data_IF_613348686841
#
_entry.id   IF_613348686841
#
_cell.length_a   1.000
_cell.length_b   1.000
_cell.length_c   1.000
_cell.angle_alpha   90.00
_cell.angle_beta   90.00
_cell.angle_gamma   90.00
#
_symmetry.space_group_name_H-M   'P 1'
#
loop_
_entity.id
_entity.type
_entity.pdbx_description
1 polymer ?
#
# COMPACT_ATOMS: atom_id res chain seq x y z
N UNK A 1 5.37 -5.39 -32.33
CA UNK A 1 4.73 -6.45 -33.20
C UNK A 1 5.75 -6.84 -34.08
N UNK A 2 6.48 -6.56 -34.64
CA UNK A 2 7.15 -7.33 -35.66
C UNK A 2 8.04 -8.27 -35.21
N UNK A 3 8.53 -7.84 -34.00
CA UNK A 3 9.36 -8.97 -32.93
C UNK A 3 8.57 -10.54 -32.50
N UNK A 4 7.25 -10.54 -32.65
CA UNK A 4 6.17 -11.23 -31.89
C UNK A 4 5.98 -11.87 -33.47
N UNK A 5 5.01 -13.43 -32.80
CA UNK A 5 4.79 -14.53 -33.80
C UNK A 5 3.89 -13.76 -34.96
N UNK A 6 3.47 -14.23 -36.20
CA UNK A 6 1.96 -13.48 -37.08
C UNK A 6 1.34 -13.81 -36.68
N UNK A 7 0.40 -12.72 -36.07
CA UNK A 7 -1.03 -12.69 -35.74
C UNK A 7 -1.99 -12.84 -37.02
N UNK A 8 -3.17 -12.65 -36.41
CA UNK A 8 -4.12 -13.37 -37.26
C UNK A 8 -4.94 -12.39 -38.10
N UNK A 9 -5.05 -10.43 -37.68
CA UNK A 9 -5.08 -9.69 -38.47
C UNK A 9 -3.95 -10.00 -40.55
N UNK A 10 -2.75 -10.07 -39.29
CA UNK A 10 -1.10 -10.31 -40.34
C UNK A 10 -2.11 -11.28 -41.32
N UNK A 11 -2.25 -12.57 -40.92
CA UNK A 11 -2.54 -13.60 -42.06
C UNK A 11 -4.08 -12.95 -42.94
N UNK A 12 -5.11 -12.74 -42.71
CA UNK A 12 -6.05 -11.94 -43.27
C UNK A 12 -5.30 -11.21 -44.41
N UNK A 13 -4.31 -10.18 -44.25
CA UNK A 13 -3.84 -9.00 -45.22
C UNK A 13 -4.61 -7.93 -44.68
N UNK A 14 -4.95 -7.61 -43.58
CA UNK A 14 -5.34 -6.58 -42.82
C UNK A 14 -4.41 -5.44 -42.34
N UNK A 15 -3.65 -6.22 -41.87
CA UNK A 15 -1.78 -5.32 -41.56
C UNK A 15 -0.84 -5.52 -42.46
N UNK A 16 -0.27 -5.05 -42.84
CA UNK A 16 0.67 -5.55 -43.73
C UNK A 16 2.63 -5.37 -42.31
N UNK A 17 2.93 -6.23 -42.23
CA UNK A 17 4.06 -6.37 -41.24
C UNK A 17 5.04 -5.51 -41.30
N UNK A 18 5.58 -5.23 -42.43
CA UNK A 18 6.78 -4.31 -42.64
C UNK A 18 6.47 -2.85 -42.76
N UNK A 19 5.21 -2.65 -42.36
CA UNK A 19 4.59 -1.32 -41.83
C UNK A 19 4.91 -1.40 -40.45
N UNK A 20 4.84 -2.45 -39.71
CA UNK A 20 5.05 -2.41 -38.09
C UNK A 20 6.34 -2.34 -38.06
N UNK A 21 6.30 -1.56 -36.21
CA UNK A 21 7.49 -0.80 -35.56
C UNK A 21 8.50 -2.42 -34.68
N UNK A 22 9.90 -2.66 -35.20
CA UNK A 22 10.51 -3.24 -34.03
C UNK A 22 10.63 -2.82 -32.56
N UNK A 23 9.82 -1.74 -31.77
CA UNK A 23 9.31 -1.34 -30.64
C UNK A 23 9.75 -2.37 -29.76
N UNK A 24 10.55 -1.96 -28.70
CA UNK A 24 10.33 -2.88 -27.62
C UNK A 24 10.62 -2.76 -26.20
N UNK A 25 10.55 -3.23 -24.75
CA UNK A 25 10.89 -2.82 -23.78
C UNK A 25 10.14 -1.73 -22.80
N UNK A 26 10.21 -1.52 -21.97
CA UNK A 26 9.44 -0.37 -20.98
C UNK A 26 9.75 1.59 -21.22
N UNK A 27 10.87 1.40 -22.28
CA UNK A 27 11.14 2.91 -22.41
C UNK A 27 9.88 3.35 -23.88
N UNK A 28 9.52 4.46 -23.54
CA UNK A 28 8.84 5.37 -24.59
C UNK A 28 9.49 6.13 -24.99
N UNK A 29 10.51 6.43 -25.38
CA UNK A 29 11.29 7.67 -26.04
C UNK A 29 10.87 8.16 -27.09
N UNK A 30 11.35 6.43 -28.32
CA UNK A 30 10.72 6.06 -29.39
C UNK A 30 9.83 6.25 -29.83
N UNK A 31 8.77 5.47 -29.35
CA UNK A 31 7.30 5.80 -29.12
C UNK A 31 6.58 7.72 -29.21
N UNK A 32 7.50 8.24 -28.45
CA UNK A 32 7.00 9.47 -28.44
C UNK A 32 7.75 10.29 -29.43
N UNK A 33 8.76 10.14 -29.95
CA UNK A 33 9.60 10.84 -31.05
C UNK A 33 8.56 10.82 -32.13
N UNK A 34 8.17 9.34 -32.47
CA UNK A 34 7.51 8.67 -33.50
C UNK A 34 6.09 9.39 -33.57
N UNK A 35 5.87 9.98 -32.33
CA UNK A 35 4.57 10.33 -32.55
C UNK A 35 4.48 11.87 -32.66
N UNK A 36 5.61 12.33 -31.92
CA UNK A 36 6.18 13.58 -32.88
C UNK A 36 5.99 14.28 -34.38
N UNK A 37 6.73 13.11 -34.70
CA UNK A 37 6.80 12.89 -36.62
C UNK A 37 6.02 12.96 -37.09
N UNK A 38 5.03 12.11 -36.25
CA UNK A 38 3.18 11.69 -36.73
C UNK A 38 2.86 13.12 -36.92
N UNK A 39 3.42 13.87 -35.94
CA UNK A 39 2.30 15.04 -35.58
C UNK A 39 0.95 14.43 -34.62
N UNK A 40 1.29 13.53 -34.05
CA UNK A 40 -0.10 13.00 -33.23
C UNK A 40 0.40 14.29 -31.72
N UNK A 41 -0.32 15.13 -31.36
CA UNK A 41 -0.29 15.79 -30.08
C UNK A 41 -0.96 15.40 -29.34
N UNK A 42 -1.81 14.63 -29.13
CA UNK A 42 -2.72 14.41 -28.27
C UNK A 42 -3.12 12.99 -27.79
N UNK A 43 -2.47 12.68 -27.02
CA UNK A 43 -1.95 10.86 -26.93
C UNK A 43 -2.02 11.09 -25.06
N UNK A 44 -2.62 9.95 -24.18
CA UNK A 44 -2.16 10.07 -22.58
C UNK A 44 -0.56 9.80 -22.40
N UNK A 45 -0.48 10.76 -21.45
CA UNK A 45 0.88 10.60 -21.44
C UNK A 45 1.14 9.21 -20.59
N UNK A 46 2.50 8.29 -20.83
CA UNK A 46 2.21 6.81 -19.97
C UNK A 46 2.81 7.55 -19.13
N UNK A 47 1.45 7.00 -18.09
CA UNK A 47 1.53 7.42 -16.67
C UNK A 47 2.36 6.13 -16.13
N UNK A 48 3.74 6.75 -15.33
CA UNK A 48 4.92 5.84 -14.84
C UNK A 48 4.53 4.63 -13.97
N UNK A 49 2.92 4.86 -14.66
CA UNK A 49 2.44 3.35 -13.22
C UNK A 49 1.14 3.14 -14.27
N UNK A 50 1.62 2.00 -14.79
CA UNK A 50 0.16 1.44 -15.60
C UNK A 50 -0.65 0.28 -14.19
N UNK A 51 -0.82 -0.72 -14.69
CA UNK A 51 -1.50 -1.18 -13.45
C UNK A 51 -0.55 -1.17 -12.24
N UNK A 52 -1.48 -1.22 -11.25
CA UNK A 52 -0.68 -1.09 -10.29
C UNK A 52 0.02 -2.59 -9.83
N UNK A 53 -0.32 -3.59 -10.27
CA UNK A 53 -0.07 -5.17 -9.54
C UNK A 53 1.44 -5.00 -10.33
N UNK A 54 1.38 -4.64 -11.60
CA UNK A 54 2.86 -4.45 -12.07
C UNK A 54 3.85 -3.95 -11.06
N UNK A 55 3.89 -3.08 -10.07
CA UNK A 55 5.08 -2.92 -9.27
C UNK A 55 5.07 -4.23 -8.05
N UNK A 56 6.06 -4.45 -8.20
CA UNK A 56 6.82 -5.95 -7.29
C UNK A 56 6.35 -5.69 -5.56
N UNK A 57 6.22 -4.73 -5.11
CA UNK A 57 5.87 -4.32 -4.06
C UNK A 57 4.66 -4.74 -3.49
N UNK A 58 3.76 -3.79 -4.96
CA UNK A 58 2.38 -3.74 -4.69
C UNK A 58 1.87 -5.26 -4.95
N UNK A 59 2.47 -6.23 -5.83
CA UNK A 59 1.97 -7.31 -6.08
C UNK A 59 2.17 -8.10 -4.81
N UNK A 60 3.23 -8.19 -4.19
CA UNK A 60 3.35 -8.89 -2.74
C UNK A 60 2.43 -8.45 -1.81
N UNK A 61 2.27 -7.20 -1.89
CA UNK A 61 0.88 -6.52 -0.45
C UNK A 61 -0.32 -7.40 -1.06
N UNK A 62 -0.85 -7.49 -2.14
CA UNK A 62 -2.04 -8.25 -2.72
C UNK A 62 -1.57 -9.84 -2.75
N UNK A 63 -1.09 -10.15 -2.98
CA UNK A 63 -1.21 -11.75 -2.36
C UNK A 63 -1.02 -12.01 -1.35
N UNK A 64 -0.40 -10.99 -0.18
CA UNK A 64 -0.55 -11.25 0.98
C UNK A 64 -2.03 -11.13 1.56
N UNK A 65 -2.57 -9.61 1.07
CA UNK A 65 -4.15 -9.69 1.42
C UNK A 65 -5.08 -10.85 1.13
N UNK A 66 -4.58 -11.40 -0.40
CA UNK A 66 -6.10 -12.81 -1.10
C UNK A 66 -5.07 -13.60 0.47
N UNK A 67 -4.02 -14.54 0.49
CA UNK A 67 -4.03 -15.06 1.43
C UNK A 67 -4.45 -14.82 2.84
N UNK A 68 -4.34 -13.94 3.25
CA UNK A 68 -4.89 -13.94 5.07
C UNK A 68 -6.34 -13.16 5.30
N UNK A 69 -7.00 -12.58 3.57
CA UNK A 69 -8.11 -12.45 4.04
C UNK A 69 -9.31 -13.37 3.44
N UNK A 70 -9.92 -13.39 5.22
CA UNK A 70 -10.88 -14.59 5.38
C UNK A 70 -12.52 -14.49 4.77
N UNK A 71 -12.41 -12.93 4.75
CA UNK A 71 -13.99 -12.41 4.16
C UNK A 71 -14.01 -12.48 2.72
N UNK A 72 -12.86 -12.59 2.01
CA UNK A 72 -13.03 -12.55 0.46
C UNK A 72 -13.43 -11.59 -0.34
N UNK A 73 -13.54 -10.87 0.33
CA UNK A 73 -13.96 -9.26 0.14
C UNK A 73 -13.39 -8.67 -0.17
N UNK A 74 -12.61 -7.91 -1.68
CA UNK A 74 -11.95 -7.30 -2.36
C UNK A 74 -12.56 -5.79 -2.93
N UNK A 75 -12.45 -5.07 -2.28
CA UNK A 75 -12.82 -3.56 -2.98
C UNK A 75 -11.94 -2.26 -3.32
N UNK A 76 -12.17 -1.53 -3.70
CA UNK A 76 -10.99 -0.61 -4.60
C UNK A 76 -10.53 0.27 -3.34
N UNK A 77 -11.62 0.25 -2.18
CA UNK A 77 -10.73 1.05 -1.28
C UNK A 77 -10.12 0.10 -0.21
N UNK A 78 -9.95 -0.65 -0.92
CA UNK A 78 -8.98 -2.04 -0.21
C UNK A 78 -7.71 -1.81 -1.20
N UNK A 79 -7.98 -1.67 -1.95
CA UNK A 79 -6.76 -1.89 -3.13
C UNK A 79 -5.92 -0.29 -2.90
N UNK A 80 -6.72 0.17 -2.41
CA UNK A 80 -5.90 1.91 -3.11
C UNK A 80 -5.40 1.71 -1.78
N UNK A 81 -5.49 1.37 -0.57
CA UNK A 81 -4.65 1.20 0.93
C UNK A 81 -3.15 0.16 0.81
N UNK A 82 -3.93 -0.32 -0.34
CA UNK A 82 -2.07 -1.22 -0.40
C UNK A 82 -1.29 -0.57 -0.89
N UNK A 83 -1.76 0.43 -1.32
CA UNK A 83 -0.24 1.96 -2.52
C UNK A 83 0.13 2.56 -1.57
N UNK A 84 -0.56 2.73 -0.19
CA UNK A 84 -0.43 3.84 1.11
C UNK A 84 0.78 3.37 2.17
N UNK A 85 1.24 3.52 2.47
CA UNK A 85 2.36 3.04 3.51
C UNK A 85 3.43 2.10 3.45
N UNK A 86 4.03 1.54 4.72
CA UNK A 86 5.25 0.21 4.62
C UNK A 86 3.95 -0.69 5.02
N UNK A 87 3.88 -1.56 4.74
CA UNK A 87 3.73 -2.59 5.37
C UNK A 87 4.15 -3.81 6.10
N UNK A 88 3.79 -4.62 7.25
CA UNK A 88 4.55 -5.03 7.96
C UNK A 88 3.97 -6.14 9.00
N UNK A 89 4.28 -7.24 8.42
CA UNK A 89 3.23 -8.53 9.16
C UNK A 89 4.16 -8.46 10.46
N UNK A 90 3.29 -8.43 11.70
CA UNK A 90 3.99 -8.82 12.92
C UNK A 90 3.31 -10.11 13.06
N UNK A 91 2.39 -10.95 12.78
CA UNK A 91 1.84 -12.20 12.90
C UNK A 91 1.17 -12.77 12.01
N UNK A 92 1.14 -14.13 12.00
CA UNK A 92 -0.10 -14.56 11.06
C UNK A 92 -1.88 -13.85 11.72
N UNK A 93 -2.09 -12.97 12.46
CA UNK A 93 -3.42 -12.51 12.61
C UNK A 93 -3.16 -10.72 12.61
N UNK A 94 -2.04 -10.30 12.33
CA UNK A 94 -1.66 -8.84 12.76
C UNK A 94 -0.97 -8.40 11.57
N UNK A 95 -1.21 -7.17 11.28
CA UNK A 95 -0.50 -6.37 9.95
C UNK A 95 -0.38 -4.74 10.66
N UNK A 96 0.60 -4.37 10.50
CA UNK A 96 0.97 -2.91 11.20
C UNK A 96 1.22 -2.11 9.66
N UNK A 97 0.34 -1.34 9.59
CA UNK A 97 0.87 -0.35 8.01
C UNK A 97 1.27 1.13 9.01
N UNK A 98 2.23 1.65 8.06
CA UNK A 98 2.83 2.72 8.74
C UNK A 98 2.87 4.01 7.50
N UNK A 99 2.65 4.96 7.40
CA UNK A 99 2.66 6.20 6.78
C UNK A 99 4.18 6.57 6.82
N UNK A 100 4.62 7.03 5.49
CA UNK A 100 6.01 7.11 5.46
C UNK A 100 6.07 8.65 5.29
N UNK A 101 5.04 9.52 5.19
CA UNK A 101 5.09 11.26 5.11
C UNK A 101 3.63 11.37 5.31
N UNK A 102 3.69 12.88 5.61
CA UNK A 102 2.33 13.24 6.31
C UNK A 102 1.10 13.56 5.26
N UNK A 103 1.07 13.04 3.80
CA UNK A 103 0.09 13.18 3.35
C UNK A 103 0.00 11.10 3.21
N UNK A 104 0.52 10.40 3.19
CA UNK A 104 -0.35 9.00 4.10
C UNK A 104 -0.53 8.88 5.32
N UNK A 105 0.46 9.56 6.52
CA UNK A 105 -0.24 9.67 7.64
C UNK A 105 -1.70 10.18 7.44
N UNK A 106 -1.87 11.05 6.89
CA UNK A 106 -3.42 11.84 6.64
C UNK A 106 -4.54 10.61 6.00
N UNK A 107 -4.23 10.21 5.06
CA UNK A 107 -4.49 8.97 4.67
C UNK A 107 -5.19 8.03 5.51
N UNK A 108 -4.55 7.21 6.45
CA UNK A 108 -4.33 6.38 7.17
C UNK A 108 -5.05 6.55 8.17
N UNK A 109 -4.55 7.95 8.98
CA UNK A 109 -5.84 8.44 10.01
C UNK A 109 -7.44 8.76 9.39
N UNK A 110 -7.61 9.30 8.24
CA UNK A 110 -9.01 9.17 7.41
C UNK A 110 -9.65 7.54 7.41
N UNK A 111 -9.19 6.73 7.10
CA UNK A 111 -9.42 5.32 7.10
C UNK A 111 -10.28 4.94 8.00
N UNK A 112 -9.71 5.31 9.13
CA UNK A 112 -10.34 5.19 10.50
C UNK A 112 -11.62 5.52 10.91
N UNK A 113 -11.98 6.87 10.19
CA UNK A 113 -13.89 7.15 10.24
C UNK A 113 -14.66 7.27 8.61
N UNK A 114 -14.26 6.25 7.91
CA UNK A 114 -14.65 5.81 7.07
C UNK A 114 -14.48 4.01 6.85
N UNK A 115 -15.42 3.67 8.10
CA UNK A 115 -16.21 2.34 7.97
C UNK A 115 -16.14 0.98 8.01
N UNK A 116 -14.95 1.07 7.21
CA UNK A 116 -14.55 -0.70 6.94
C UNK A 116 -13.73 -0.79 8.35
N UNK A 117 -14.99 -1.02 9.63
CA UNK A 117 -14.98 -1.61 10.81
C UNK A 117 -14.87 -3.03 10.92
N UNK A 118 -13.44 -3.92 10.43
CA UNK A 118 -12.48 -4.68 10.96
C UNK A 118 -12.89 -4.25 12.65
N UNK A 119 -13.46 -5.20 13.23
CA UNK A 119 -14.28 -5.07 15.09
C UNK A 119 -13.10 -4.82 16.11
N UNK A 120 -12.17 -4.63 15.65
CA UNK A 120 -10.51 -4.81 16.43
C UNK A 120 -9.39 -3.86 15.82
N UNK A 121 -9.76 -3.07 14.48
CA UNK A 121 -8.80 -2.50 13.90
C UNK A 121 -7.55 -1.11 15.17
N UNK A 122 -6.81 -1.09 15.37
CA UNK A 122 -6.41 -0.27 16.29
C UNK A 122 -5.11 0.53 15.53
N UNK A 123 -5.38 2.33 16.14
CA UNK A 123 -4.53 3.25 15.57
C UNK A 123 -3.24 3.55 16.38
N UNK A 124 -2.03 3.51 16.05
CA UNK A 124 -1.25 4.04 16.80
C UNK A 124 -0.69 5.52 16.00
N UNK A 125 -1.09 6.43 16.98
CA UNK A 125 -0.54 7.70 16.98
C UNK A 125 0.88 8.25 17.90
N UNK A 126 1.69 9.02 17.34
CA UNK A 126 2.97 9.31 18.10
C UNK A 126 2.41 10.60 18.73
N UNK A 127 2.59 10.50 20.74
CA UNK A 127 2.67 12.19 21.13
C UNK A 127 3.69 13.49 21.06
N UNK A 128 4.40 13.08 19.39
CA UNK A 128 4.72 14.37 19.25
C UNK A 128 4.79 14.47 17.48
N UNK A 129 5.08 15.47 17.20
CA UNK A 129 4.93 16.33 16.15
C UNK A 129 5.53 15.68 14.30
N UNK A 130 6.43 14.22 14.36
CA UNK A 130 7.12 14.47 13.36
C UNK A 130 7.30 12.33 13.01
N UNK A 131 6.48 11.72 13.73
CA UNK A 131 6.33 10.40 13.92
C UNK A 131 5.32 9.83 12.64
N UNK A 132 5.60 8.52 11.87
CA UNK A 132 4.90 7.78 11.26
C UNK A 132 3.59 7.68 12.13
N UNK A 133 2.22 7.68 11.03
CA UNK A 133 0.94 7.44 12.05
C UNK A 133 1.01 5.93 11.56
N UNK A 134 0.53 4.82 12.51
CA UNK A 134 0.78 3.85 12.60
C UNK A 134 -1.09 3.33 12.48
N UNK A 135 -1.67 1.83 11.09
CA UNK A 135 -2.50 1.79 11.10
C UNK A 135 -2.20 0.29 11.52
N UNK A 136 -3.12 -0.27 12.95
CA UNK A 136 -2.72 -1.87 12.99
C UNK A 136 -4.21 -3.08 12.55
N UNK A 137 -4.05 -3.70 11.83
CA UNK A 137 -4.96 -4.43 10.79
C UNK A 137 -5.20 -5.85 11.76
N UNK A 138 -5.99 -6.10 12.65
CA UNK A 138 -6.26 -7.14 13.21
C UNK A 138 -7.31 -8.06 12.50
N UNK A 139 -6.77 -9.65 12.10
CA UNK A 139 -7.52 -10.76 11.08
C UNK A 139 -8.14 -11.61 12.29
N UNK A 140 -8.28 -11.84 13.10
CA UNK A 140 -9.02 -12.58 14.61
C UNK A 140 -9.36 -11.66 15.87
N UNK A 141 -10.94 -11.79 15.76
CA UNK A 141 -10.67 -11.81 17.51
C UNK A 141 -10.84 -12.21 18.49
N UNK A 142 -10.48 -11.75 19.46
CA UNK A 142 -10.14 -12.57 20.90
C UNK A 142 -8.47 -12.88 20.66
N UNK A 143 -7.62 -12.01 20.44
CA UNK A 143 -6.29 -12.80 20.53
C UNK A 143 -5.58 -12.69 21.79
N UNK A 144 -5.18 -13.66 22.13
CA UNK A 144 -4.65 -13.86 23.72
C UNK A 144 -3.21 -13.27 24.17
N UNK A 145 -2.66 -12.84 22.44
CA UNK A 145 -1.64 -12.10 22.29
C UNK A 145 -1.42 -10.48 22.34
N UNK A 146 -2.63 -10.12 22.20
CA UNK A 146 -3.08 -8.68 21.66
C UNK A 146 -1.75 -7.57 22.23
N UNK A 147 -2.12 -7.32 23.69
CA UNK A 147 -0.67 -6.56 23.94
C UNK A 147 0.28 -6.91 23.69
N UNK A 148 0.65 -7.95 23.04
CA UNK A 148 2.39 -7.98 22.92
C UNK A 148 2.29 -7.63 21.38
N UNK A 149 1.12 -8.00 20.46
CA UNK A 149 1.39 -7.44 19.46
C UNK A 149 1.39 -5.67 18.73
N UNK A 150 0.60 -5.42 19.46
CA UNK A 150 0.50 -3.36 20.00
C UNK A 150 1.62 -3.10 20.50
N UNK A 151 2.41 -4.14 21.43
CA UNK A 151 4.04 -3.37 22.13
C UNK A 151 4.81 -4.00 20.83
N UNK A 152 4.95 -4.42 20.08
CA UNK A 152 6.06 -4.66 19.12
C UNK A 152 5.33 -4.01 18.02
N UNK A 153 3.80 -3.56 17.47
CA UNK A 153 4.07 -2.36 16.70
C UNK A 153 4.70 -1.18 17.16
N UNK A 154 4.07 -1.01 18.45
CA UNK A 154 4.55 0.60 18.81
C UNK A 154 6.05 0.58 18.83
N UNK A 155 7.00 -0.39 18.90
CA UNK A 155 8.34 -0.68 18.97
C UNK A 155 8.68 0.03 17.27
N UNK A 156 8.48 -1.19 16.78
CA UNK A 156 8.50 -0.53 14.98
C UNK A 156 8.60 0.90 14.82
N UNK A 157 6.89 1.26 15.28
CA UNK A 157 6.69 2.58 14.60
C UNK A 157 7.70 3.48 15.65
N UNK A 158 8.51 3.20 16.61
CA UNK A 158 9.36 4.25 17.65
C UNK A 158 10.68 4.15 16.37
N UNK A 159 10.99 2.87 15.96
CA UNK A 159 11.95 2.57 15.41
C UNK A 159 12.20 3.60 13.68
N UNK A 160 10.88 3.69 13.15
CA UNK A 160 10.64 4.08 12.18
C UNK A 160 10.63 5.84 12.29
N UNK A 161 10.33 6.56 13.56
CA UNK A 161 10.69 7.66 14.20
C UNK A 161 12.11 8.17 13.69
N UNK A 162 12.05 9.68 13.57
CA UNK A 162 13.19 10.38 13.37
C UNK A 162 13.82 11.15 14.09
N UNK A 163 13.15 10.96 15.59
CA UNK A 163 13.48 11.82 16.72
C UNK A 163 14.29 10.54 17.58
N UNK A 164 15.29 11.19 17.84
CA UNK A 164 16.45 10.43 19.27
C UNK A 164 15.57 10.72 20.46
N UNK A 165 15.15 9.94 20.79
CA UNK A 165 14.04 9.69 22.21
C UNK A 165 14.52 8.86 23.29
N UNK A 166 14.71 9.09 24.50
CA UNK A 166 14.75 7.94 25.76
C UNK A 166 13.52 7.23 25.70
N UNK A 167 12.33 8.13 26.24
CA UNK A 167 11.19 7.08 25.71
C UNK A 167 10.73 7.59 24.96
N UNK A 168 9.50 6.93 24.21
CA UNK A 168 8.35 7.34 22.91
C UNK A 168 7.09 7.24 23.77
N UNK A 169 6.12 7.74 23.84
CA UNK A 169 5.14 7.39 24.24
C UNK A 169 4.17 7.55 22.63
N UNK A 170 3.52 6.49 22.96
CA UNK A 170 2.47 6.66 21.52
C UNK A 170 0.97 6.13 22.15
N UNK A 171 -0.05 6.93 21.79
CA UNK A 171 -1.98 6.96 21.58
C UNK A 171 -1.99 5.66 20.74
N UNK A 172 -3.09 4.74 21.41
CA UNK A 172 -3.36 3.77 21.17
C UNK A 172 -4.76 4.02 21.42
N UNK A 173 -5.73 4.02 19.89
CA UNK A 173 -6.82 3.86 19.69
C UNK A 173 -7.81 3.03 19.44
N UNK A 174 -8.65 2.24 20.14
CA UNK A 174 -9.28 0.92 19.85
C UNK A 174 -10.98 1.50 20.23
N UNK A 175 -11.58 0.22 19.26
CA UNK A 175 -12.89 0.48 19.75
C UNK A 175 -13.69 -1.02 20.76
N UNK A 176 -13.88 -0.73 22.16
CA UNK A 176 -14.52 -1.32 22.84
C UNK A 176 -15.60 -1.36 23.49
N UNK A 177 -16.65 -2.30 23.14
CA UNK A 177 -18.64 -2.39 23.23
C UNK A 177 -19.24 -1.27 22.40
N UNK A 178 -18.31 -0.46 21.48
CA UNK A 178 -18.47 0.62 20.94
C UNK A 178 -18.20 2.22 20.77
N UNK A 179 -17.54 2.08 22.08
CA UNK A 179 -16.92 3.13 22.42
C UNK A 179 -15.36 3.06 22.14
N UNK A 180 -15.07 4.77 21.21
CA UNK A 180 -13.44 4.67 21.62
C UNK A 180 -12.73 4.72 22.35
N UNK A 181 -11.83 3.77 22.71
CA UNK A 181 -10.97 4.08 24.53
C UNK A 181 -9.32 4.32 23.84
N UNK A 182 -8.93 5.10 24.69
CA UNK A 182 -7.05 5.59 24.50
C UNK A 182 -6.55 5.29 25.39
N UNK A 183 -5.54 4.59 25.46
CA UNK A 183 -4.35 4.17 26.00
C UNK A 183 -3.22 4.78 25.38
N UNK A 184 -2.23 4.97 26.49
CA UNK A 184 -0.58 5.62 26.18
C UNK A 184 0.40 4.39 26.51
N UNK A 185 0.92 4.23 25.68
CA UNK A 185 2.06 2.91 25.42
C UNK A 185 3.46 4.25 25.63
N UNK A 186 4.32 3.59 26.74
CA UNK A 186 5.84 4.22 26.93
C UNK A 186 6.62 3.19 26.26
N UNK A 187 7.80 3.60 25.29
CA UNK A 187 8.89 2.58 24.80
C UNK A 187 10.10 3.12 25.25
N UNK A 188 11.02 2.10 25.72
CA UNK A 188 12.37 3.00 26.01
C UNK A 188 12.98 2.63 24.32
N UNK A 189 13.85 3.00 24.26
CA UNK A 189 14.52 3.24 22.96
C UNK A 189 15.32 1.73 23.23
N UNK A 190 15.36 1.41 24.45
CA UNK A 190 16.97 0.48 25.04
C UNK A 190 16.36 -0.68 24.56
N UNK A 191 15.14 -1.27 24.81
CA UNK A 191 13.87 -2.22 24.18
C UNK A 191 14.07 -2.53 22.61
#
# INVERSE_FOLDING_TARGET
AKLLPITIPEKEGLINRENLFGIYGRARHTQMELAKEFGIKDYPIPAGSGCSIVDKSYAKRYNELISYNTTKIINMEIMQYLAIGKHIRIDENAKLILGRNEKENNALEKRDRIKIKRIDDITLKPNYNKGPFGYLEIYKDNLNNLKDIVYKSAMIMGYFSKENFEYLSITISYIENGEEKKEIIKINNAD
#
